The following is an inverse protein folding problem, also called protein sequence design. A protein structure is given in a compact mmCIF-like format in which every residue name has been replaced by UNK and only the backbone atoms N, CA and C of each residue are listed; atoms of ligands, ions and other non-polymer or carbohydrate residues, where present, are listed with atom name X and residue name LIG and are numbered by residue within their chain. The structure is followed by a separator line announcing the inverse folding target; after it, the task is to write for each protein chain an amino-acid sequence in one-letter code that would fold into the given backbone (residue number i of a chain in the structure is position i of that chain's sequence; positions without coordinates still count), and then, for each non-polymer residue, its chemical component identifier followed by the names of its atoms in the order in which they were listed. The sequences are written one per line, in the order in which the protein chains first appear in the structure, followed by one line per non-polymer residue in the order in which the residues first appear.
data_IF_429901319811
#
_entry.id   IF_429901319811
#
_cell.length_a   1.000
_cell.length_b   1.000
_cell.length_c   1.000
_cell.angle_alpha   90.00
_cell.angle_beta   90.00
_cell.angle_gamma   90.00
#
_symmetry.space_group_name_H-M   'P 1'
#
loop_
_entity.id
_entity.type
_entity.pdbx_description
1 polymer ?
#
# COMPACT_ATOMS: atom_id res chain seq x y z
N UNK A 1 -16.06 -1.01 6.79
CA UNK A 1 -15.74 -2.06 7.67
C UNK A 1 -14.21 -2.44 6.78
N UNK A 2 -13.39 -2.86 7.24
CA UNK A 2 -11.89 -3.45 6.91
C UNK A 2 -12.40 -4.91 6.40
N UNK A 3 -12.00 -5.39 5.61
CA UNK A 3 -12.23 -6.86 4.85
C UNK A 3 -11.55 -6.98 3.65
N UNK A 4 -11.18 -8.33 3.11
CA UNK A 4 -10.90 -8.79 1.92
C UNK A 4 -11.12 -7.69 0.83
N UNK A 5 -10.11 -7.84 -0.02
CA UNK A 5 -10.27 -7.00 -1.45
C UNK A 5 -10.31 -8.06 -2.30
N UNK A 6 -11.65 -8.06 -3.55
CA UNK A 6 -11.53 -8.78 -4.14
C UNK A 6 -11.71 -7.94 -5.80
N UNK A 7 -11.74 -9.14 -6.79
CA UNK A 7 -11.62 -8.40 -8.54
C UNK A 7 -12.54 -7.77 -7.99
N UNK A 8 -14.07 -8.16 -7.74
CA UNK A 8 -14.73 -7.02 -7.56
C UNK A 8 -14.81 -5.59 -7.27
N UNK A 9 -14.02 -5.60 -6.02
CA UNK A 9 -13.68 -4.24 -5.60
C UNK A 9 -12.81 -3.24 -6.67
N UNK A 10 -12.20 -3.66 -7.70
CA UNK A 10 -11.41 -3.31 -8.60
C UNK A 10 -11.50 -1.66 -9.11
N UNK A 11 -13.16 -1.44 -9.65
CA UNK A 11 -13.40 0.07 -9.88
C UNK A 11 -13.47 1.02 -8.45
N UNK A 12 -13.72 0.46 -7.06
CA UNK A 12 -13.40 1.11 -5.96
C UNK A 12 -12.09 1.41 -5.50
N UNK A 13 -11.16 0.53 -6.30
CA UNK A 13 -9.82 0.29 -5.67
C UNK A 13 -8.95 1.14 -6.92
N UNK A 14 -9.41 2.03 -8.11
CA UNK A 14 -9.18 2.22 -8.95
C UNK A 14 -9.37 3.65 -8.27
N UNK A 15 -10.56 3.90 -8.43
CA UNK A 15 -11.18 5.54 -7.56
C UNK A 15 -10.25 5.82 -6.68
N UNK A 16 -10.04 5.23 -5.41
CA UNK A 16 -9.14 5.68 -4.62
C UNK A 16 -7.67 6.15 -5.19
N UNK A 17 -7.43 4.88 -5.82
CA UNK A 17 -5.96 5.23 -6.76
C UNK A 17 -5.68 6.38 -7.45
N UNK A 18 -7.12 7.06 -8.24
CA UNK A 18 -6.90 8.12 -8.78
C UNK A 18 -6.89 9.52 -7.62
N UNK A 19 -7.77 9.29 -6.53
CA UNK A 19 -7.40 10.67 -5.37
C UNK A 19 -6.02 10.85 -5.05
N UNK A 20 -5.33 9.23 -4.80
CA UNK A 20 -3.56 9.03 -4.25
C UNK A 20 -2.62 10.08 -5.90
N UNK A 21 -3.32 9.44 -6.72
CA UNK A 21 -2.47 10.15 -8.21
C UNK A 21 -2.20 11.60 -7.98
N UNK A 22 -3.61 11.64 -7.80
CA UNK A 22 -3.78 13.68 -7.56
C UNK A 22 -3.06 14.22 -6.64
N UNK A 23 -3.12 13.52 -5.56
CA UNK A 23 -2.63 14.51 -4.21
C UNK A 23 -1.15 13.87 -4.59
N UNK A 24 -0.30 12.82 -4.50
CA UNK A 24 0.92 12.98 -4.28
C UNK A 24 1.66 12.00 -5.22
N UNK A 25 1.14 11.08 -6.07
CA UNK A 25 1.81 10.12 -6.86
C UNK A 25 2.11 10.34 -8.08
N UNK A 26 2.56 9.47 -8.68
CA UNK A 26 2.48 9.04 -10.14
C UNK A 26 1.43 9.26 -10.58
N UNK A 27 1.44 9.43 -12.15
CA UNK A 27 0.07 9.31 -12.71
C UNK A 27 -0.37 7.90 -13.06
N UNK A 28 -1.55 8.09 -12.46
CA UNK A 28 -2.25 6.69 -12.82
C UNK A 28 -2.62 6.22 -13.90
N UNK A 29 -2.09 5.11 -14.59
CA UNK A 29 -3.26 4.31 -15.76
C UNK A 29 -3.77 3.26 -15.17
N UNK A 30 -5.21 3.43 -15.48
CA UNK A 30 -5.99 2.82 -14.47
C UNK A 30 -6.50 1.31 -15.48
N UNK A 31 -6.15 1.17 -16.71
CA UNK A 31 -6.30 0.21 -17.14
C UNK A 31 -5.27 -0.86 -17.08
N UNK A 32 -4.22 -0.21 -17.27
CA UNK A 32 -3.37 -1.70 -16.46
C UNK A 32 -2.84 -1.63 -15.40
N UNK A 33 -3.21 -0.74 -14.56
CA UNK A 33 -4.02 -1.04 -13.02
C UNK A 33 -4.78 -2.15 -12.30
N UNK A 34 -5.99 -1.65 -13.33
CA UNK A 34 -7.28 -2.68 -13.06
C UNK A 34 -6.67 -4.25 -13.29
N UNK A 35 -5.83 -4.15 -14.61
CA UNK A 35 -5.24 -5.58 -15.56
C UNK A 35 -4.34 -6.58 -14.55
N UNK A 36 -3.07 -5.75 -13.83
CA UNK A 36 -2.61 -6.13 -12.55
C UNK A 36 -2.80 -6.48 -11.16
N UNK A 37 -4.38 -5.92 -10.87
CA UNK A 37 -5.03 -6.19 -9.64
C UNK A 37 -5.87 -7.63 -9.66
N UNK A 38 -6.41 -7.51 -10.91
CA UNK A 38 -7.26 -8.32 -11.30
C UNK A 38 -6.69 -9.77 -11.46
N UNK A 39 -5.32 -9.60 -11.79
CA UNK A 39 -4.52 -10.49 -11.79
C UNK A 39 -3.88 -11.30 -10.67
N UNK A 40 -3.86 -10.59 -9.82
CA UNK A 40 -3.11 -10.57 -8.55
C UNK A 40 -3.98 -10.62 -6.79
N UNK A 41 -5.30 -10.44 -7.03
CA UNK A 41 -5.97 -10.28 -6.11
C UNK A 41 -6.54 -11.90 -6.05
N UNK A 42 -6.41 -12.65 -4.44
CA UNK A 42 -6.61 -13.48 -4.38
C UNK A 42 -5.45 -14.85 -4.47
N UNK A 43 -4.44 -14.32 -5.21
CA UNK A 43 -3.61 -15.17 -4.73
C UNK A 43 -2.75 -15.30 -3.30
N UNK A 44 -2.34 -16.77 -2.77
CA UNK A 44 -1.73 -16.56 -1.23
C UNK A 44 -0.86 -15.87 -1.32
N UNK A 45 0.16 -15.47 -2.01
CA UNK A 45 1.30 -14.72 -1.89
C UNK A 45 1.05 -12.96 -1.75
N UNK A 46 -0.55 -13.13 -1.75
CA UNK A 46 -0.80 -11.69 -1.83
C UNK A 46 -1.57 -11.28 -0.82
N UNK A 47 -1.61 -10.05 -0.03
CA UNK A 47 -1.98 -9.70 1.08
C UNK A 47 -2.95 -7.89 0.45
N UNK A 48 -4.47 -8.14 0.40
CA UNK A 48 -5.72 -7.04 0.18
C UNK A 48 -6.49 -6.68 0.90
N UNK A 49 -6.28 -5.66 1.86
CA UNK A 49 -7.55 -5.64 2.42
C UNK A 49 -7.34 -4.12 2.18
N UNK A 50 -8.85 -3.39 2.77
CA UNK A 50 -10.07 -2.29 2.53
C UNK A 50 -10.90 -2.21 3.05
N UNK A 51 -11.15 -0.56 3.70
CA UNK A 51 -12.51 -0.13 4.15
C UNK A 51 -13.43 0.23 3.17
N UNK A 52 -14.08 -0.64 3.02
CA UNK A 52 -15.33 -1.05 2.05
C UNK A 52 -16.66 -0.45 2.52
N UNK A 53 -16.95 0.74 1.88
CA UNK A 53 -18.53 1.22 2.43
C UNK A 53 -19.07 1.57 1.10
N UNK A 54 -20.61 1.52 0.77
CA UNK A 54 -21.61 2.01 0.23
C UNK A 54 -20.78 3.29 -0.76
N UNK A 55 -20.08 4.17 -0.77
CA UNK A 55 -19.66 4.83 -1.40
C UNK A 55 -18.41 4.92 -1.98
N UNK A 56 -17.47 3.71 -1.77
CA UNK A 56 -16.39 3.62 -1.95
C UNK A 56 -15.54 2.91 -1.27
N UNK A 57 -14.34 2.38 -1.94
CA UNK A 57 -12.80 2.17 -0.60
C UNK A 57 -11.98 3.68 -0.04
N UNK A 58 -12.24 3.30 1.22
CA UNK A 58 -11.82 4.63 1.82
C UNK A 58 -10.67 4.49 2.15
N UNK A 59 -9.84 3.43 2.16
CA UNK A 59 -8.81 3.02 2.74
C UNK A 59 -8.06 1.62 2.26
N UNK A 60 -7.05 1.32 1.65
CA UNK A 60 -6.44 0.02 1.31
C UNK A 60 -4.99 -0.10 1.77
N UNK A 61 -4.72 -1.18 2.32
CA UNK A 61 -3.18 -1.97 1.94
C UNK A 61 -3.26 -3.07 1.02
N UNK A 62 -2.21 -3.33 -0.29
CA UNK A 62 -1.64 -4.14 -1.10
C UNK A 62 -0.46 -4.35 -0.51
N UNK A 63 -0.15 -5.32 -0.45
CA UNK A 63 1.39 -5.97 -0.18
C UNK A 63 1.32 -7.66 -0.63
N UNK A 64 2.49 -7.98 -0.97
CA UNK A 64 2.70 -9.08 -1.06
C UNK A 64 4.13 -9.62 -0.63
N UNK A 65 4.63 -10.87 -0.71
CA UNK A 65 5.29 -11.89 -0.46
C UNK A 65 5.93 -12.01 -1.39
N UNK A 66 7.70 -12.05 -1.49
CA UNK A 66 8.78 -11.85 -2.37
C UNK A 66 9.89 -12.79 -1.92
N UNK A 67 10.96 -13.00 -2.34
CA UNK A 67 12.33 -13.71 -2.32
C UNK A 67 13.56 -12.59 -2.09
N UNK A 68 14.33 -12.51 -1.42
CA UNK A 68 15.28 -11.59 -1.47
C UNK A 68 16.55 -12.46 -2.59
N UNK A 69 16.96 -11.63 -3.15
CA UNK A 69 18.18 -12.17 -4.64
C UNK A 69 19.20 -12.91 -4.18
N UNK A 70 19.87 -12.13 -3.08
CA UNK A 70 20.88 -11.97 -2.42
C UNK A 70 21.13 -13.10 -0.86
N UNK A 71 20.15 -12.77 -0.23
CA UNK A 71 19.83 -13.57 1.25
C UNK A 71 19.17 -14.50 1.16
N UNK A 72 19.27 -15.75 1.71
CA UNK A 72 18.13 -16.78 1.91
C UNK A 72 16.79 -16.24 2.74
N UNK A 73 16.20 -15.06 2.54
CA UNK A 73 15.08 -14.35 3.00
C UNK A 73 13.91 -14.87 2.25
N UNK A 74 13.13 -14.38 2.84
CA UNK A 74 11.57 -14.33 2.51
C UNK A 74 10.65 -13.58 3.18
N UNK A 75 10.33 -12.60 2.10
CA UNK A 75 9.62 -11.15 3.07
C UNK A 75 8.38 -11.00 2.57
N UNK A 76 7.58 -9.80 3.36
CA UNK A 76 6.06 -9.06 3.10
C UNK A 76 6.48 -7.83 2.88
N UNK A 77 6.02 -7.35 1.62
CA UNK A 77 6.42 -5.71 1.45
C UNK A 77 4.91 -5.29 1.33
N UNK A 78 4.70 -3.86 1.49
CA UNK A 78 3.52 -3.71 0.76
C UNK A 78 3.76 -2.95 -0.69
N UNK A 79 2.71 -2.94 -1.73
CA UNK A 79 2.89 -2.46 -2.53
C UNK A 79 2.43 -0.58 -2.79
N UNK A 80 1.23 -0.69 -2.04
CA UNK A 80 0.86 0.34 -1.45
C UNK A 80 -0.13 0.35 -0.13
N UNK A 81 -0.33 1.54 0.95
CA UNK A 81 -1.23 1.78 1.43
C UNK A 81 -1.51 3.34 1.62
N UNK A 82 -2.96 3.27 1.29
CA UNK A 82 -3.34 4.30 1.19
C UNK A 82 -4.62 5.14 1.78
N UNK A 83 -4.82 6.42 2.91
CA UNK A 83 -6.14 6.43 2.87
C UNK A 83 -6.73 7.78 2.33
N UNK A 84 -8.12 7.77 2.30
CA UNK A 84 -8.42 9.13 1.16
C UNK A 84 -8.30 9.98 2.13
N UNK A 85 -8.20 11.60 1.92
CA UNK A 85 -7.64 12.23 2.89
C UNK A 85 -8.98 13.17 3.69
N UNK A 86 -10.73 12.70 3.28
CA UNK A 86 -11.36 12.81 4.37
C UNK A 86 -11.98 11.91 5.57
N UNK A 87 -11.04 11.08 5.02
CA UNK A 87 -11.11 9.84 6.41
C UNK A 87 -9.71 9.53 6.83
N UNK A 88 -8.78 10.55 6.89
CA UNK A 88 -7.63 10.34 7.70
C UNK A 88 -8.20 10.61 8.92
N UNK A 89 -7.04 10.01 10.28
CA UNK A 89 -7.20 10.66 11.51
C UNK A 89 -8.29 9.47 12.23
N UNK A 90 -8.47 8.17 11.51
CA UNK A 90 -9.34 7.45 12.21
C UNK A 90 -7.94 6.04 12.65
N UNK A 91 -8.66 5.30 13.02
CA UNK A 91 -7.99 4.02 13.45
C UNK A 91 -8.07 2.89 12.10
N UNK A 92 -8.55 3.39 10.79
CA UNK A 92 -8.32 2.53 9.61
C UNK A 92 -6.99 1.79 8.99
N UNK A 93 -5.85 2.82 9.49
CA UNK A 93 -5.05 2.71 8.14
C UNK A 93 -3.90 1.72 9.46
N UNK A 94 -3.93 2.03 10.96
CA UNK A 94 -3.40 1.00 12.04
C UNK A 94 -3.95 -0.31 11.81
N UNK A 95 -5.48 -0.36 11.54
CA UNK A 95 -5.85 -1.83 11.88
C UNK A 95 -4.99 -2.84 10.60
N UNK A 96 -5.21 -1.89 9.06
CA UNK A 96 -5.07 -2.66 8.24
C UNK A 96 -3.27 -3.17 7.98
N UNK A 97 -2.59 -2.19 8.58
CA UNK A 97 -1.04 -2.42 8.95
C UNK A 97 -0.94 -3.75 10.12
N UNK A 98 -1.94 -3.62 11.02
CA UNK A 98 -1.91 -4.84 11.75
C UNK A 98 -2.18 -6.02 11.29
N UNK A 99 -3.28 -5.97 10.66
CA UNK A 99 -3.69 -7.32 9.57
C UNK A 99 -2.51 -7.98 8.82
N UNK A 100 -1.85 -7.40 7.82
CA UNK A 100 -0.78 -7.34 7.00
C UNK A 100 0.05 -7.97 8.33
N UNK A 101 0.77 -7.16 9.07
CA UNK A 101 1.86 -7.90 10.23
C UNK A 101 1.35 -9.19 10.53
N UNK A 102 0.00 -9.83 10.68
CA UNK A 102 -0.09 -11.04 11.73
C UNK A 102 -0.41 -11.48 10.01
N UNK A 103 -0.90 -11.32 8.96
CA UNK A 103 -0.65 -12.32 7.54
C UNK A 103 0.58 -12.66 7.38
N UNK A 104 2.23 -11.56 7.19
CA UNK A 104 2.59 -11.93 7.04
C UNK A 104 3.59 -12.94 8.18
N UNK A 105 3.23 -12.84 9.26
CA UNK A 105 3.62 -13.77 10.56
C UNK A 105 3.48 -15.01 10.00
N UNK A 106 1.81 -15.14 9.71
CA UNK A 106 1.22 -16.25 9.50
C UNK A 106 1.81 -17.45 8.05
N UNK A 107 2.15 -16.32 7.56
CA UNK A 107 3.33 -16.99 6.19
C UNK A 107 4.64 -17.15 6.57
N UNK A 108 4.86 -17.34 7.43
CA UNK A 108 6.35 -17.12 8.31
C UNK A 108 7.89 -16.79 7.53
N UNK A 109 7.48 -15.36 7.11
CA UNK A 109 8.54 -14.46 6.59
C UNK A 109 9.43 -14.17 7.24
N UNK A 110 10.15 -13.74 6.92
CA UNK A 110 11.84 -13.77 7.66
C UNK A 110 11.39 -12.32 8.32
N UNK A 111 11.19 -11.58 7.19
CA UNK A 111 11.13 -9.70 7.95
C UNK A 111 9.74 -9.24 6.58
N UNK A 112 9.38 -8.04 7.13
CA UNK A 112 8.04 -7.57 6.62
C UNK A 112 8.51 -5.66 6.38
N UNK A 113 8.62 -5.33 5.08
CA UNK A 113 9.07 -3.89 4.48
C UNK A 113 7.73 -3.21 4.77
N UNK A 114 7.99 -1.96 5.42
CA UNK A 114 6.80 -0.97 4.93
C UNK A 114 7.61 0.58 4.36
N UNK A 115 7.24 1.18 3.15
CA UNK A 115 7.82 2.20 2.59
C UNK A 115 6.40 3.24 2.60
N UNK A 116 6.62 4.16 3.10
CA UNK A 116 5.83 5.33 2.67
C UNK A 116 6.00 6.19 1.54
N UNK A 117 5.93 5.53 0.43
CA UNK A 117 6.31 5.97 -0.87
C UNK A 117 5.08 7.14 -1.88
N UNK A 118 4.37 7.57 -0.97
CA UNK A 118 3.44 8.85 -1.33
C UNK A 118 4.14 10.00 -1.29
N UNK A 119 4.98 9.88 0.04
CA UNK A 119 5.32 11.22 0.31
C UNK A 119 4.78 11.78 1.31
N UNK A 120 3.45 11.56 2.02
CA UNK A 120 2.56 12.52 2.17
C UNK A 120 3.55 12.24 3.79
N UNK A 121 2.94 13.48 4.39
CA UNK A 121 3.07 13.40 5.81
C UNK A 121 4.15 12.24 6.60
N UNK A 122 5.33 12.94 6.24
CA UNK A 122 6.17 11.17 6.41
C UNK A 122 6.71 11.36 7.81
N UNK A 123 6.97 12.52 8.58
CA UNK A 123 7.00 12.19 10.10
C UNK A 123 5.98 11.54 11.09
N UNK A 124 4.74 11.56 10.30
CA UNK A 124 3.45 11.01 11.04
C UNK A 124 3.71 9.74 10.72
N UNK A 125 3.60 9.29 9.64
CA UNK A 125 3.70 7.63 9.02
C UNK A 125 4.73 7.09 9.44
N UNK A 126 6.06 7.91 9.93
CA UNK A 126 7.63 7.04 10.66
C UNK A 126 6.59 6.96 11.80
N UNK A 127 6.10 7.87 12.50
CA UNK A 127 5.93 7.36 14.08
C UNK A 127 5.35 6.63 14.46
N UNK A 128 3.93 6.57 13.51
CA UNK A 128 2.82 4.95 13.44
C UNK A 128 3.46 4.11 13.27
N UNK A 129 4.39 3.77 12.30
CA UNK A 129 5.39 2.72 11.80
C UNK A 129 5.86 2.09 13.11
N UNK A 130 6.60 3.15 13.74
CA UNK A 130 7.38 2.97 15.12
C UNK A 130 6.89 2.42 15.73
N UNK A 131 5.64 3.25 16.34
CA UNK A 131 4.41 3.17 17.51
C UNK A 131 3.69 0.95 16.94
N UNK A 132 4.04 0.42 15.66
CA UNK A 132 3.21 -0.62 15.40
C UNK A 132 4.72 -1.74 15.38
N UNK A 133 5.95 -1.27 16.14
CA UNK A 133 6.66 -2.02 16.44
C UNK A 133 8.17 -2.17 14.93
N UNK A 134 8.05 -1.44 14.15
CA UNK A 134 8.35 -1.51 12.84
C UNK A 134 9.80 -0.30 13.19
N UNK A 135 11.21 -1.01 12.75
CA UNK A 135 11.94 0.23 12.76
C UNK A 135 12.49 0.95 11.44
N UNK A 136 13.10 2.09 11.19
CA UNK A 136 13.57 2.93 10.35
C UNK A 136 15.17 2.05 10.28
N UNK A 137 14.90 1.56 8.72
CA UNK A 137 16.54 0.57 8.32
C UNK A 137 17.28 0.98 6.62
N UNK A 138 16.67 2.26 7.13
CA UNK A 138 17.68 3.21 5.66
C UNK A 138 16.54 4.33 4.89
N UNK A 139 16.57 4.81 3.36
CA UNK A 139 15.90 5.71 2.88
C UNK A 139 15.26 4.98 1.34
N UNK A 140 14.72 5.69 0.90
CA UNK A 140 13.89 5.31 -0.24
C UNK A 140 14.53 7.01 -1.25
N UNK A 141 15.03 6.96 -2.48
CA UNK A 141 15.33 8.09 -3.21
C UNK A 141 14.65 7.35 -4.33
N UNK A 142 14.03 8.40 -5.25
CA UNK A 142 13.44 8.74 -6.24
C UNK A 142 14.15 9.22 -7.52
N UNK A 143 14.58 8.64 -8.44
CA UNK A 143 14.70 9.61 -9.73
C UNK A 143 14.03 9.74 -11.17
N UNK A 144 13.41 10.43 -11.27
CA UNK A 144 12.39 10.03 -12.19
C UNK A 144 12.94 10.57 -13.77
N UNK A 145 12.78 8.87 -14.22
CA UNK A 145 13.25 8.99 -16.03
C UNK A 145 12.49 9.76 -16.56
N UNK A 146 11.30 9.43 -16.67
CA UNK A 146 10.46 9.34 -16.94
C UNK A 146 9.73 11.45 -16.31
N UNK A 147 9.42 12.13 -16.49
CA UNK A 147 9.14 13.30 -15.44
C UNK A 147 7.89 14.09 -15.80
N UNK A 148 6.83 13.42 -16.91
CA UNK A 148 5.55 13.57 -16.88
C UNK A 148 5.35 11.94 -16.21
N UNK A 149 5.57 11.36 -15.18
CA UNK A 149 4.86 10.33 -14.36
C UNK A 149 4.67 11.13 -13.31
N UNK A 150 5.03 11.95 -12.89
CA UNK A 150 4.93 12.69 -11.62
C UNK A 150 4.72 13.85 -11.14
N UNK A 151 3.74 14.21 -10.70
CA UNK A 151 3.19 15.24 -10.26
C UNK A 151 4.13 16.13 -9.55
N UNK A 152 4.39 17.69 -10.41
CA UNK A 152 5.24 18.28 -9.89
C UNK A 152 5.72 18.43 -8.38
N UNK A 153 4.74 18.40 -7.52
CA UNK A 153 4.82 18.39 -6.04
C UNK A 153 5.33 17.40 -5.60
N UNK A 154 6.18 16.33 -6.32
CA UNK A 154 6.47 15.09 -5.74
C UNK A 154 7.87 15.63 -5.89
N UNK A 155 8.09 16.35 -6.83
CA UNK A 155 9.83 17.00 -7.23
C UNK A 155 10.42 17.83 -6.79
#
# INVERSE_FOLDING_TARGET
MIRDLTVEDVPAIIALARVMSEEAGPLLHAERTSYILSSILGLDTVFAQGDVREDGCRSMLIGEISEHPFLNAVFAQELVIYTHPDYRGGIGAVKLIKSFTSWAEEKNVDYIKLEATAGINNDRTSKLFSRLGYNSAGFLAFYPVRGELWQQHQL
#
